data_IF_425214316859
#
_entry.id   IF_425214316859
#
_cell.length_a   1.000
_cell.length_b   1.000
_cell.length_c   1.000
_cell.angle_alpha   90.00
_cell.angle_beta   90.00
_cell.angle_gamma   90.00
#
_symmetry.space_group_name_H-M   'P 1'
#
loop_
_entity.id
_entity.type
_entity.pdbx_description
1 polymer ?
#
# COMPACT_ATOMS: atom_id res chain seq x y z
N UNK A 1 -3.13 0.38 10.58
CA UNK A 1 -3.87 -0.60 9.70
C UNK A 1 -5.13 -0.38 8.75
N UNK A 2 -5.87 0.01 9.58
CA UNK A 2 -7.71 -0.11 8.72
C UNK A 2 -7.36 1.05 8.19
N UNK A 3 -6.44 2.01 7.90
CA UNK A 3 -7.03 3.56 6.87
C UNK A 3 -5.84 3.19 5.85
N UNK A 4 -4.96 2.15 5.88
CA UNK A 4 -3.92 1.54 5.04
C UNK A 4 -5.12 1.11 4.05
N UNK A 5 -5.82 0.25 4.07
CA UNK A 5 -6.59 -0.66 3.99
C UNK A 5 -8.00 -0.11 2.73
N UNK A 6 -8.10 0.93 3.36
CA UNK A 6 -9.33 2.39 2.90
C UNK A 6 -8.49 2.78 1.65
N UNK A 7 -7.36 3.25 1.77
CA UNK A 7 -6.84 3.67 1.07
C UNK A 7 -6.43 3.22 -0.63
N UNK A 8 -6.25 1.65 -0.19
CA UNK A 8 -5.79 0.93 -1.72
C UNK A 8 -7.21 0.87 -2.41
N UNK A 9 -8.31 -0.41 -1.22
CA UNK A 9 -10.03 0.02 -1.94
C UNK A 9 -9.67 1.25 -3.03
N UNK A 10 -9.99 2.19 -2.58
CA UNK A 10 -10.20 3.56 -2.54
C UNK A 10 -9.45 3.97 -4.25
N UNK A 11 -8.09 3.59 -4.25
CA UNK A 11 -7.30 3.14 -5.20
C UNK A 11 -7.58 2.24 -6.39
N UNK A 12 -7.79 1.26 -5.99
CA UNK A 12 -8.40 -0.08 -6.93
C UNK A 12 -9.76 0.30 -7.19
N UNK A 13 -10.62 1.07 -6.81
CA UNK A 13 -12.00 1.80 -7.22
C UNK A 13 -11.59 2.75 -8.22
N UNK A 14 -10.78 3.80 -7.97
CA UNK A 14 -10.49 4.15 -9.10
C UNK A 14 -10.16 4.13 -9.69
N UNK A 15 -9.06 3.34 -10.32
CA UNK A 15 -8.17 2.81 -11.41
C UNK A 15 -9.69 1.74 -12.08
N UNK A 16 -10.49 0.96 -11.87
CA UNK A 16 -11.43 0.52 -12.09
C UNK A 16 -12.43 1.40 -12.50
N UNK A 17 -12.60 2.61 -12.50
CA UNK A 17 -14.23 3.63 -12.60
C UNK A 17 -13.48 4.63 -14.08
N UNK A 18 -11.94 4.54 -13.85
CA UNK A 18 -11.14 5.39 -15.10
C UNK A 18 -10.69 4.33 -16.23
N UNK A 19 -10.97 3.37 -15.83
CA UNK A 19 -10.14 1.76 -16.70
C UNK A 19 -11.85 2.21 -17.55
N UNK A 20 -13.06 1.68 -17.14
CA UNK A 20 -14.27 1.30 -17.46
C UNK A 20 -14.38 3.02 -18.47
N UNK A 21 -14.19 4.29 -17.94
CA UNK A 21 -14.12 5.26 -19.33
C UNK A 21 -13.00 5.40 -19.90
N UNK A 22 -11.67 4.58 -20.03
CA UNK A 22 -11.28 4.85 -20.86
C UNK A 22 -11.32 3.16 -21.71
N UNK A 23 -12.46 2.73 -21.54
CA UNK A 23 -12.75 1.85 -22.96
C UNK A 23 -13.62 2.44 -23.49
N UNK A 24 -14.38 3.53 -22.86
CA UNK A 24 -15.45 4.24 -23.83
C UNK A 24 -14.61 5.08 -24.46
N UNK A 25 -13.52 5.74 -24.40
CA UNK A 25 -12.86 7.17 -24.90
C UNK A 25 -12.30 6.27 -26.00
N UNK A 26 -11.46 5.21 -25.04
CA UNK A 26 -9.49 4.83 -26.34
C UNK A 26 -9.59 3.39 -26.65
N UNK A 27 -10.84 3.09 -26.27
CA UNK A 27 -11.39 1.14 -26.67
C UNK A 27 -10.84 0.88 -28.32
N UNK A 28 -10.80 1.70 -29.53
CA UNK A 28 -10.92 2.04 -30.52
C UNK A 28 -9.31 2.15 -31.02
N UNK A 29 -8.89 2.97 -30.42
CA UNK A 29 -7.49 3.47 -30.85
C UNK A 29 -6.27 3.17 -31.54
N UNK A 30 -6.13 3.24 -32.70
CA UNK A 30 -4.42 2.69 -33.48
C UNK A 30 -3.65 2.61 -32.60
N UNK A 31 -2.80 1.28 -32.49
CA UNK A 31 -1.42 1.05 -31.99
C UNK A 31 -0.74 2.34 -32.41
N UNK A 32 -0.03 2.68 -31.47
CA UNK A 32 0.93 3.31 -31.27
C UNK A 32 2.23 3.58 -30.90
N UNK A 33 3.20 3.95 -30.21
CA UNK A 33 4.28 3.66 -29.61
C UNK A 33 4.25 2.98 -28.18
N UNK A 34 3.26 3.18 -27.26
CA UNK A 34 2.86 2.56 -25.82
C UNK A 34 1.96 1.90 -25.90
N UNK A 35 0.96 2.29 -26.77
CA UNK A 35 -0.42 1.40 -26.97
C UNK A 35 -0.29 0.13 -27.84
N UNK A 36 -0.15 -0.92 -27.38
CA UNK A 36 0.01 -2.13 -28.43
C UNK A 36 -1.19 -3.32 -27.95
N UNK A 37 -0.72 -4.38 -28.51
CA UNK A 37 -1.60 -5.22 -28.23
C UNK A 37 -1.16 -5.97 -26.90
N UNK A 38 -0.81 -5.67 -25.94
CA UNK A 38 -0.90 -6.16 -24.62
C UNK A 38 -0.95 -4.77 -23.88
N UNK A 39 -1.03 -3.93 -24.17
CA UNK A 39 -1.13 -2.49 -23.54
C UNK A 39 -2.64 -1.31 -23.76
N UNK A 40 -3.47 -1.80 -23.92
CA UNK A 40 -4.58 -0.82 -24.49
C UNK A 40 -5.66 -1.01 -23.75
N UNK A 41 -6.94 0.01 -23.78
CA UNK A 41 -8.21 -0.20 -23.58
C UNK A 41 -9.26 -0.73 -24.33
N UNK A 42 -9.24 -1.49 -24.86
CA UNK A 42 -9.67 -2.98 -25.84
C UNK A 42 -11.07 -3.32 -24.49
N UNK A 43 -10.27 -3.61 -23.16
CA UNK A 43 -10.88 -4.61 -22.50
C UNK A 43 -10.95 -3.84 -21.14
N UNK A 44 -11.66 -3.91 -20.21
CA UNK A 44 -11.50 -3.49 -18.93
C UNK A 44 -10.36 -3.72 -17.97
N UNK A 45 -10.16 -5.10 -18.58
CA UNK A 45 -8.64 -5.80 -17.63
C UNK A 45 -7.38 -5.40 -18.25
N UNK A 46 -7.42 -4.51 -19.67
CA UNK A 46 -6.25 -4.40 -20.48
C UNK A 46 -6.18 -2.69 -19.53
N UNK A 47 -7.16 -2.28 -19.83
CA UNK A 47 -7.23 -0.88 -19.33
C UNK A 47 -6.71 -0.75 -17.41
N UNK A 48 -7.25 -1.28 -16.86
CA UNK A 48 -6.64 -1.64 -15.34
C UNK A 48 -5.33 -1.68 -15.73
N UNK A 49 -4.56 -2.59 -16.16
CA UNK A 49 -3.61 -3.12 -16.52
C UNK A 49 -2.49 -1.67 -16.85
N UNK A 50 -2.86 -1.26 -17.87
CA UNK A 50 -3.08 -0.12 -18.58
C UNK A 50 -2.76 1.00 -17.30
N UNK A 51 -3.78 1.42 -16.70
CA UNK A 51 -3.32 2.05 -15.45
C UNK A 51 -2.72 2.00 -14.55
N UNK A 52 -2.60 0.80 -14.24
CA UNK A 52 -1.55 0.53 -13.06
C UNK A 52 -0.37 0.72 -13.23
N UNK A 53 -0.12 0.77 -15.19
CA UNK A 53 1.53 0.50 -15.31
C UNK A 53 1.58 2.22 -15.07
N UNK A 54 0.84 3.19 -15.96
CA UNK A 54 0.74 5.12 -15.34
C UNK A 54 0.81 5.20 -13.84
N UNK A 55 0.49 3.96 -12.94
CA UNK A 55 0.44 4.38 -11.59
C UNK A 55 1.79 4.31 -11.10
N UNK A 56 2.69 3.56 -11.61
CA UNK A 56 4.26 3.38 -11.52
C UNK A 56 4.77 4.32 -12.14
N UNK A 57 4.59 5.00 -12.69
CA UNK A 57 5.31 6.12 -13.56
C UNK A 57 5.94 5.52 -14.92
N UNK A 58 5.49 4.52 -15.22
CA UNK A 58 6.19 4.20 -16.62
C UNK A 58 5.15 4.73 -17.79
N UNK A 59 6.07 5.72 -18.62
CA UNK A 59 5.93 5.58 -20.28
C UNK A 59 4.01 6.74 -19.84
N UNK A 60 3.47 7.68 -19.37
CA UNK A 60 2.52 7.89 -19.37
C UNK A 60 2.17 8.84 -20.26
N UNK A 61 3.22 9.70 -20.88
CA UNK A 61 3.04 10.55 -21.55
C UNK A 61 2.76 10.07 -22.92
N UNK A 62 3.44 8.90 -23.11
CA UNK A 62 3.65 8.29 -24.82
C UNK A 62 2.20 7.90 -24.89
N UNK A 63 1.79 6.81 -23.89
CA UNK A 63 0.10 6.63 -24.04
C UNK A 63 -1.03 7.61 -24.30
N UNK A 64 -0.74 9.06 -23.40
CA UNK A 64 -1.22 10.12 -23.60
C UNK A 64 -1.16 10.97 -25.26
N UNK A 65 0.26 10.74 -25.89
CA UNK A 65 0.48 10.62 -27.14
C UNK A 65 -0.59 10.35 -27.84
N UNK A 66 -0.38 8.78 -27.97
CA UNK A 66 -1.42 7.90 -28.56
C UNK A 66 -2.83 7.95 -28.74
N UNK A 67 -2.87 8.71 -27.48
CA UNK A 67 -4.68 8.67 -27.16
C UNK A 67 -5.14 10.08 -28.07
N UNK A 68 -4.42 11.21 -28.85
CA UNK A 68 -4.23 12.46 -28.72
C UNK A 68 -4.53 11.79 -30.81
N UNK A 69 -4.31 10.89 -31.52
CA UNK A 69 -3.63 10.38 -32.49
C UNK A 69 -4.74 10.84 -33.84
N UNK A 70 -4.51 11.83 -34.14
CA UNK A 70 -5.54 12.79 -35.38
C UNK A 70 -5.51 12.63 -36.71
N UNK A 71 -6.15 12.73 -37.98
CA UNK A 71 -5.92 12.05 -39.08
C UNK A 71 -4.53 13.11 -39.34
N UNK A 72 -3.74 12.87 -40.33
CA UNK A 72 -4.15 11.69 -41.25
C UNK A 72 -3.29 10.54 -41.05
N UNK A 73 -2.79 10.05 -39.20
CA UNK A 73 -2.40 9.10 -38.32
C UNK A 73 -3.44 8.04 -38.20
N UNK A 74 -4.91 8.39 -38.49
CA UNK A 74 -6.00 7.52 -38.14
C UNK A 74 -7.03 7.61 -38.94
N UNK A 75 -7.71 7.01 -39.44
CA UNK A 75 -8.72 7.06 -40.16
C UNK A 75 -9.93 7.35 -39.75
N UNK A 76 -10.54 8.49 -39.80
CA UNK A 76 -11.80 8.69 -39.60
C UNK A 76 -12.90 8.14 -40.62
N UNK A 77 -14.05 7.85 -40.04
CA UNK A 77 -15.15 7.07 -41.34
C UNK A 77 -16.34 7.98 -40.90
N UNK A 78 -16.65 8.91 -40.91
CA UNK A 78 -17.61 10.31 -40.89
C UNK A 78 -18.93 9.43 -40.83
N UNK A 79 -19.19 8.18 -41.49
CA UNK A 79 -20.81 7.51 -41.76
C UNK A 79 -20.75 6.11 -40.82
N UNK A 80 -19.90 5.77 -39.62
CA UNK A 80 -20.01 4.97 -39.30
C UNK A 80 -19.47 5.06 -37.44
N UNK A 81 -20.10 4.27 -36.81
CA UNK A 81 -20.51 4.24 -35.57
C UNK A 81 -18.73 4.58 -34.71
N UNK A 82 -18.88 4.83 -33.70
CA UNK A 82 -17.91 5.52 -33.26
C UNK A 82 -16.86 4.31 -32.84
N UNK A 83 -17.01 2.80 -32.42
CA UNK A 83 -16.21 2.34 -31.75
C UNK A 83 -15.31 1.64 -33.87
N UNK A 84 -15.91 2.49 -34.78
CA UNK A 84 -15.22 1.74 -36.16
C UNK A 84 -14.26 3.27 -36.42
N UNK A 85 -13.78 4.40 -35.98
CA UNK A 85 -13.14 4.90 -35.46
C UNK A 85 -12.11 4.93 -35.10
N UNK A 86 -10.94 4.93 -35.51
CA UNK A 86 -9.17 4.66 -34.94
C UNK A 86 -8.95 5.95 -34.16
N UNK A 87 -9.18 6.60 -34.65
CA UNK A 87 -8.88 8.32 -34.01
C UNK A 87 -8.94 7.83 -32.49
N UNK A 88 -7.86 9.18 -31.80
CA UNK A 88 -8.10 9.22 -30.36
C UNK A 88 -8.95 10.63 -30.66
N UNK A 89 -8.92 11.43 -29.15
CA UNK A 89 -9.92 12.34 -28.70
C UNK A 89 -8.40 13.45 -28.34
N UNK A 90 -8.31 14.85 -29.02
CA UNK A 90 -6.90 15.50 -28.32
C UNK A 90 -7.26 16.33 -26.87
N UNK A 91 -8.59 16.95 -26.85
CA UNK A 91 -9.31 17.04 -25.30
C UNK A 91 -9.77 16.24 -24.36
N UNK A 92 -9.86 15.16 -24.72
CA UNK A 92 -10.04 14.01 -24.12
C UNK A 92 -9.17 13.29 -23.43
N UNK A 93 -8.26 13.14 -23.99
CA UNK A 93 -7.21 12.29 -24.03
C UNK A 93 -5.93 13.17 -22.45
N UNK A 94 -6.06 14.57 -22.76
CA UNK A 94 -5.05 15.50 -21.89
C UNK A 94 -6.51 15.85 -20.86
N UNK A 95 -7.19 15.60 -20.67
CA UNK A 95 -8.08 15.88 -19.82
C UNK A 95 -8.47 14.38 -18.62
N UNK A 96 -8.55 13.36 -18.81
CA UNK A 96 -8.41 11.86 -18.96
C UNK A 96 -7.18 11.69 -18.21
N UNK A 97 -5.95 11.81 -18.63
CA UNK A 97 -4.72 10.96 -18.22
C UNK A 97 -3.99 12.47 -17.21
N UNK A 98 -4.36 13.39 -17.39
CA UNK A 98 -3.88 14.53 -16.30
C UNK A 98 -4.65 14.15 -14.94
N UNK A 99 -5.67 14.19 -15.79
CA UNK A 99 -6.62 14.56 -13.91
C UNK A 99 -6.45 12.97 -13.24
N UNK A 100 -6.47 11.93 -14.06
CA UNK A 100 -5.88 10.73 -13.57
C UNK A 100 -4.51 10.54 -12.76
N UNK A 101 -3.73 11.40 -13.74
CA UNK A 101 -2.24 11.49 -13.03
C UNK A 101 -1.60 11.76 -11.72
N UNK A 102 -2.58 12.95 -11.39
CA UNK A 102 -2.47 14.06 -10.91
C UNK A 102 -3.11 14.09 -9.09
N UNK A 103 -4.60 13.03 -9.34
CA UNK A 103 -5.33 12.45 -8.71
C UNK A 103 -4.30 11.08 -8.12
N UNK A 104 -3.53 10.12 -8.87
CA UNK A 104 -3.47 8.82 -8.44
C UNK A 104 -1.80 9.06 -7.84
N UNK A 105 -1.28 10.26 -8.21
CA UNK A 105 -0.15 10.77 -7.52
C UNK A 105 -0.13 11.09 -5.73
N UNK A 106 -1.43 11.87 -5.94
CA UNK A 106 -1.93 12.57 -4.22
C UNK A 106 -2.11 11.39 -4.01
N UNK A 107 -2.42 10.35 -4.01
CA UNK A 107 -3.19 9.40 -3.02
C UNK A 107 -2.12 8.16 -2.88
N UNK A 108 -0.88 7.89 -3.96
CA UNK A 108 0.36 7.28 -4.05
C UNK A 108 1.17 7.40 -2.44
N UNK A 109 1.15 9.36 -2.48
CA UNK A 109 2.20 9.57 -1.50
C UNK A 109 1.33 9.93 -0.58
N UNK A 110 -0.01 10.17 -0.20
CA UNK A 110 -0.62 9.80 1.02
C UNK A 110 -0.55 8.30 1.34
N UNK A 111 -0.40 7.10 0.68
CA UNK A 111 0.11 6.22 0.92
C UNK A 111 1.47 6.19 1.36
N UNK A 112 2.20 6.76 0.85
CA UNK A 112 3.59 6.19 1.48
C UNK A 112 4.01 7.31 2.50
N UNK A 113 3.23 8.30 2.69
CA UNK A 113 3.06 8.55 4.45
C UNK A 113 2.55 8.02 5.52
N UNK A 114 1.50 7.66 4.98
CA UNK A 114 0.36 7.21 5.89
C UNK A 114 1.30 5.29 6.37
N UNK A 115 2.19 4.89 5.05
CA UNK A 115 3.14 4.02 5.63
C UNK A 115 4.17 4.00 6.46
N UNK A 116 4.94 5.38 6.23
CA UNK A 116 6.01 6.06 6.93
C UNK A 116 5.44 6.33 8.33
N UNK A 117 4.51 6.82 8.50
CA UNK A 117 4.33 7.06 9.64
C UNK A 117 3.90 5.95 10.67
N UNK A 118 3.83 5.07 10.04
CA UNK A 118 3.14 3.44 10.99
C UNK A 118 4.56 2.83 11.49
N UNK A 119 5.62 2.73 10.53
CA UNK A 119 6.65 2.28 10.46
C UNK A 119 7.63 3.23 11.66
N UNK A 120 7.48 4.53 11.65
CA UNK A 120 8.17 5.80 12.81
C UNK A 120 7.85 5.62 13.72
N UNK A 121 6.08 5.67 14.10
CA UNK A 121 5.44 5.06 15.37
C UNK A 121 6.42 3.52 15.87
N UNK A 122 6.17 2.64 15.28
CA UNK A 122 6.56 1.23 15.42
C UNK A 122 7.79 1.29 16.07
N UNK A 123 8.74 1.69 15.38
CA UNK A 123 10.12 1.91 15.84
C UNK A 123 10.41 2.79 16.73
N UNK A 124 10.17 4.14 16.66
CA UNK A 124 9.75 5.13 17.67
C UNK A 124 8.80 5.52 18.70
N UNK A 125 8.37 4.55 19.25
CA UNK A 125 7.89 4.42 20.44
C UNK A 125 8.46 5.16 21.26
N UNK A 126 7.93 6.37 21.85
CA UNK A 126 8.62 7.04 22.53
C UNK A 126 9.03 5.95 24.00
N UNK A 127 9.93 6.35 24.63
CA UNK A 127 10.14 5.47 25.40
C UNK A 127 9.08 5.32 27.05
N UNK A 128 8.29 6.22 26.97
CA UNK A 128 7.22 6.76 28.10
C UNK A 128 5.61 6.23 28.30
N UNK A 129 6.05 5.58 26.07
CA UNK A 129 4.29 5.41 26.05
C UNK A 129 4.23 3.26 25.61
N UNK A 130 5.95 3.07 25.70
CA UNK A 130 5.63 1.53 25.56
C UNK A 130 5.58 1.09 26.54
N UNK A 131 4.66 0.21 26.56
CA UNK A 131 4.63 -0.89 27.77
C UNK A 131 5.80 -1.81 28.25
N UNK A 132 6.70 -1.92 27.54
CA UNK A 132 8.08 -2.73 27.76
C UNK A 132 8.93 -1.73 27.40
N UNK A 133 10.11 -1.14 27.18
CA UNK A 133 10.99 -0.04 26.99
C UNK A 133 12.29 -1.20 26.57
N UNK A 134 12.66 -1.07 25.42
CA UNK A 134 13.80 -1.06 24.58
C UNK A 134 15.27 -1.72 26.09
N UNK A 135 15.26 -1.27 26.82
CA UNK A 135 16.16 -1.59 28.02
C UNK A 135 15.81 -2.56 28.65
N UNK A 136 14.19 -2.64 29.19
CA UNK A 136 13.70 -3.66 29.84
C UNK A 136 13.98 -5.11 29.08
N UNK A 137 13.78 -5.23 27.55
CA UNK A 137 14.24 -5.88 27.27
C UNK A 137 15.61 -6.48 27.60
N UNK A 138 16.52 -5.48 26.92
CA UNK A 138 17.69 -6.08 27.14
C UNK A 138 18.22 -6.59 28.30
N UNK A 139 17.61 -6.01 29.34
CA UNK A 139 18.08 -6.43 30.44
C UNK A 139 17.65 -7.98 30.80
N UNK A 140 16.62 -8.20 30.54
CA UNK A 140 15.63 -9.78 30.32
C UNK A 140 16.63 -10.69 29.34
N UNK A 141 17.26 -10.13 28.04
CA UNK A 141 17.83 -11.30 27.21
C UNK A 141 18.87 -11.37 27.99
N UNK A 142 19.83 -10.16 28.68
CA UNK A 142 20.79 -10.10 29.76
C UNK A 142 21.00 -11.28 30.54
N UNK A 143 19.98 -11.33 31.19
CA UNK A 143 19.26 -12.36 32.50
C UNK A 143 18.89 -13.64 32.40
N UNK A 144 18.28 -13.62 30.88
CA UNK A 144 18.04 -14.83 30.53
C UNK A 144 19.20 -15.82 30.13
N UNK A 145 19.91 -14.79 29.22
CA UNK A 145 21.38 -15.63 29.02
C UNK A 145 22.15 -15.92 29.80
N UNK A 146 22.00 -15.43 30.91
CA UNK A 146 22.88 -16.21 32.28
C UNK A 146 22.33 -17.50 32.60
N UNK A 147 21.06 -17.68 32.65
CA UNK A 147 20.11 -18.39 33.14
C UNK A 147 20.21 -20.10 32.06
N UNK A 148 19.94 -19.17 30.70
CA UNK A 148 20.21 -20.66 29.54
C UNK A 148 21.25 -21.40 29.35
N UNK A 149 22.24 -20.99 30.14
CA UNK A 149 23.48 -21.92 30.12
C UNK A 149 23.50 -23.95 29.68
N UNK A 150 22.56 -23.79 30.35
CA UNK A 150 21.99 -25.08 30.69
C UNK A 150 21.18 -25.64 29.75
N UNK A 151 21.23 -25.66 28.25
CA UNK A 151 20.33 -25.64 27.69
C UNK A 151 19.83 -27.16 28.18
N UNK A 152 18.39 -27.76 28.61
CA UNK A 152 17.95 -29.08 28.69
C UNK A 152 16.54 -29.15 29.06
N UNK A 153 15.93 -28.23 29.96
CA UNK A 153 14.32 -28.48 30.64
C UNK A 153 13.78 -26.84 30.72
N UNK A 154 13.40 -26.40 29.43
CA UNK A 154 12.22 -25.48 29.47
C UNK A 154 11.03 -25.71 29.73
N UNK A 155 11.27 -25.23 31.09
CA UNK A 155 9.78 -25.22 31.87
C UNK A 155 9.59 -24.06 32.77
N UNK A 156 8.66 -23.19 32.20
CA UNK A 156 8.71 -21.63 32.92
C UNK A 156 8.51 -21.80 34.98
N UNK A 157 8.53 -23.24 35.27
CA UNK A 157 8.18 -23.19 36.66
C UNK A 157 9.68 -23.70 37.53
N UNK A 158 11.12 -24.08 36.45
CA UNK A 158 11.70 -24.98 36.87
C UNK A 158 12.50 -23.40 37.25
N UNK A 159 12.78 -22.42 35.74
CA UNK A 159 13.12 -21.19 36.01
C UNK A 159 13.04 -20.01 37.04
N UNK A 160 11.89 -19.94 37.76
CA UNK A 160 11.66 -19.16 38.91
C UNK A 160 12.45 -19.16 40.11
N UNK A 161 12.91 -20.54 40.09
CA UNK A 161 13.71 -20.91 41.76
C UNK A 161 15.39 -20.55 41.13
N UNK A 162 15.79 -20.35 40.18
CA UNK A 162 17.21 -19.98 40.04
C UNK A 162 17.61 -18.49 39.81
N UNK A 163 16.42 -17.60 39.84
CA UNK A 163 16.28 -16.37 39.87
C UNK A 163 16.51 -15.72 41.16
N UNK A 164 17.80 -15.11 40.67
CA UNK A 164 18.60 -14.20 41.76
C UNK A 164 16.98 -13.66 42.73
N UNK A 165 17.41 -12.77 44.00
CA UNK A 165 15.64 -12.12 44.29
C UNK A 165 15.88 -11.19 43.91
N UNK A 166 16.83 -10.46 43.11
CA UNK A 166 16.65 -8.80 42.19
C UNK A 166 15.93 -9.33 40.88
N UNK A 167 15.82 -10.43 40.28
CA UNK A 167 15.24 -10.67 39.31
C UNK A 167 14.14 -11.16 39.49
N UNK A 168 13.99 -11.84 40.94
CA UNK A 168 12.37 -12.15 41.09
C UNK A 168 11.43 -10.87 41.04
N UNK A 169 11.95 -9.83 41.92
CA UNK A 169 11.47 -8.43 41.57
C UNK A 169 11.25 -7.88 41.24
N UNK A 170 11.97 -7.76 39.60
CA UNK A 170 11.67 -7.55 38.47
C UNK A 170 10.18 -7.91 37.82
N UNK A 171 10.24 -9.61 38.00
CA UNK A 171 9.33 -10.45 37.11
C UNK A 171 7.83 -10.50 37.90
N UNK A 172 8.43 -9.60 39.35
CA UNK A 172 7.01 -9.60 39.63
C UNK A 172 6.49 -8.06 39.64
N UNK A 173 7.06 -7.13 39.20
CA UNK A 173 7.04 -5.82 38.87
C UNK A 173 6.35 -6.42 37.51
N UNK A 174 6.92 -6.66 36.72
CA UNK A 174 6.27 -6.69 35.54
C UNK A 174 5.11 -7.64 35.32
N UNK A 175 4.74 -9.04 36.26
CA UNK A 175 3.53 -9.64 36.83
C UNK A 175 1.87 -8.63 36.97
N UNK A 176 2.85 -7.76 37.94
CA UNK A 176 1.86 -6.63 38.57
C UNK A 176 1.66 -5.83 37.33
N UNK A 177 2.11 -5.20 36.52
CA UNK A 177 1.94 -4.26 35.62
C UNK A 177 1.11 -4.77 34.19
N UNK A 178 1.15 -6.64 34.16
CA UNK A 178 0.93 -7.01 32.91
C UNK A 178 -0.83 -7.35 33.67
N UNK A 179 -0.79 -7.95 34.92
CA UNK A 179 -2.25 -7.97 35.70
C UNK A 179 -2.72 -6.65 35.78
N UNK A 180 -2.14 -5.50 35.90
CA UNK A 180 -3.31 -4.51 35.70
C UNK A 180 -3.78 -3.65 34.99
N UNK A 181 -3.16 -4.63 33.82
CA UNK A 181 -3.57 -3.80 32.68
C UNK A 181 -5.14 -5.24 32.28
N UNK A 182 -5.07 -6.34 32.68
CA UNK A 182 -6.27 -6.88 31.94
C UNK A 182 -7.62 -6.48 33.35
N UNK A 183 -7.54 -5.60 33.97
CA UNK A 183 -8.78 -5.18 34.53
C UNK A 183 -9.36 -3.98 34.14
N UNK A 184 -8.13 -3.43 33.08
CA UNK A 184 -8.91 -1.88 32.03
C UNK A 184 -9.71 -2.53 31.27
N UNK A 185 -9.61 -3.83 30.44
CA UNK A 185 -10.14 -4.23 29.32
C UNK A 185 -11.31 -4.91 29.34
N UNK A 186 -11.85 -4.79 30.92
CA UNK A 186 -13.25 -5.25 31.19
C UNK A 186 -13.73 -4.47 31.08
N UNK A 187 -13.81 -3.02 31.41
CA UNK A 187 -15.26 -2.14 31.67
C UNK A 187 -14.72 -0.94 29.99
N UNK A 188 -14.88 -0.96 29.46
CA UNK A 188 -15.99 -0.50 28.12
C UNK A 188 -16.07 -1.06 27.34
#
# INVERSE_FOLDING_TARGET
MYKSFFIILGMFLLITCYALVGVILFGSVKYGEAINRQANFRTAMNGISMLFRIVTGEDWNRVLHDSMLEPPYCTLKPDSDYWDNDCGNFVAAIVFFCSFYVIITYIVLNLLVAIIMENFSLFYSNEEDALLSYADIRNFQNTWNIVDVNSAEASPSAASNSFSASSRAAWKSILKKIASSSSTCATN
#
